data_IF_113239166721
#
_entry.id   IF_113239166721
#
_cell.length_a   1.000
_cell.length_b   1.000
_cell.length_c   1.000
_cell.angle_alpha   90.00
_cell.angle_beta   90.00
_cell.angle_gamma   90.00
#
_symmetry.space_group_name_H-M   'P 1'
#
loop_
_entity.id
_entity.type
_entity.pdbx_description
1 polymer ?
#
# COMPACT_ATOMS: atom_id res chain seq x y z
N UNK A 1 -8.72 23.16 -8.13
CA UNK A 1 -8.35 23.07 -6.80
C UNK A 1 -6.98 23.99 -6.58
N UNK A 2 -7.08 24.06 -5.40
CA UNK A 2 -6.53 25.09 -4.87
C UNK A 2 -4.40 24.86 -4.65
N UNK A 3 -4.04 25.30 -5.67
CA UNK A 3 -2.25 24.84 -4.92
C UNK A 3 -1.73 25.24 -3.89
N UNK A 4 -1.02 24.59 -2.97
CA UNK A 4 -0.54 25.13 -1.66
C UNK A 4 0.17 26.61 -1.94
N UNK A 5 1.08 26.31 -2.87
CA UNK A 5 1.70 27.55 -3.47
C UNK A 5 0.32 29.31 -3.40
N UNK A 6 -0.40 28.87 -4.11
CA UNK A 6 -1.90 29.47 -4.43
C UNK A 6 -2.52 29.66 -3.25
N UNK A 7 -2.40 29.15 -2.00
CA UNK A 7 -3.12 29.16 -0.87
C UNK A 7 -2.27 30.02 0.04
N UNK A 8 -0.91 30.06 -0.28
CA UNK A 8 0.04 30.83 0.28
C UNK A 8 0.69 32.44 -0.40
N UNK A 9 0.09 32.57 -1.36
CA UNK A 9 -0.23 33.75 -2.25
C UNK A 9 1.49 33.69 -2.99
N UNK A 10 2.33 32.43 -2.87
CA UNK A 10 3.36 32.69 -3.65
C UNK A 10 3.45 31.72 -5.17
N UNK A 11 4.90 31.80 -5.62
CA UNK A 11 5.24 31.01 -6.95
C UNK A 11 5.77 29.84 -6.35
N UNK A 12 5.54 28.97 -7.47
CA UNK A 12 6.00 27.38 -7.02
C UNK A 12 7.73 27.35 -6.82
N UNK A 13 8.56 28.77 -7.25
CA UNK A 13 9.75 28.71 -7.38
C UNK A 13 9.95 29.53 -5.61
N UNK A 14 9.08 29.85 -5.13
CA UNK A 14 9.31 30.86 -3.78
C UNK A 14 10.94 29.59 -2.77
N UNK A 15 11.20 30.50 -2.03
CA UNK A 15 12.56 30.08 -1.55
C UNK A 15 11.85 29.51 -0.13
N UNK A 16 12.47 28.96 0.47
CA UNK A 16 12.25 28.64 1.90
C UNK A 16 11.30 29.93 3.02
N UNK A 17 12.36 30.91 2.81
CA UNK A 17 12.15 32.46 3.87
C UNK A 17 10.97 32.99 3.55
N UNK A 18 10.40 32.64 1.97
CA UNK A 18 9.49 33.57 1.36
C UNK A 18 7.64 32.63 1.88
N UNK A 19 8.71 31.65 1.71
CA UNK A 19 7.23 30.53 2.61
C UNK A 19 6.90 30.43 3.59
N UNK A 20 8.25 30.72 4.67
CA UNK A 20 7.80 31.26 5.75
C UNK A 20 7.46 32.45 6.18
N UNK A 21 7.71 33.98 5.35
CA UNK A 21 6.84 35.01 5.48
C UNK A 21 5.86 35.33 5.27
N UNK A 22 5.34 34.39 4.48
CA UNK A 22 4.15 34.50 3.91
C UNK A 22 3.13 33.48 4.77
N UNK A 23 3.75 32.45 5.32
CA UNK A 23 3.07 32.24 6.58
C UNK A 23 2.59 32.19 8.09
N UNK A 24 3.63 33.83 8.04
CA UNK A 24 3.32 34.19 9.08
C UNK A 24 2.40 35.16 9.33
N UNK A 25 2.53 35.91 7.87
CA UNK A 25 1.66 37.15 7.72
C UNK A 25 0.13 36.58 7.74
N UNK A 26 -0.40 35.49 7.10
CA UNK A 26 -1.30 35.30 6.72
C UNK A 26 -1.71 34.04 7.96
N UNK A 27 -1.09 33.62 8.98
CA UNK A 27 -1.64 33.11 10.50
C UNK A 27 -2.20 34.16 11.18
N UNK A 28 -1.46 35.54 10.97
CA UNK A 28 -1.62 36.78 11.69
C UNK A 28 -3.18 37.05 11.81
N UNK A 29 -3.44 37.21 10.11
CA UNK A 29 -4.82 37.57 9.39
C UNK A 29 -6.13 36.55 9.93
N UNK A 30 -5.21 35.27 9.84
CA UNK A 30 -6.87 34.17 9.97
C UNK A 30 -6.55 33.72 10.96
N UNK A 31 -5.95 33.95 12.06
CA UNK A 31 -6.00 33.24 13.52
C UNK A 31 -7.40 32.74 13.87
N UNK A 32 -7.80 31.51 14.44
CA UNK A 32 -9.06 31.48 15.16
C UNK A 32 -9.14 32.63 16.04
N UNK A 33 -8.12 32.67 17.25
CA UNK A 33 -8.55 33.47 18.21
C UNK A 33 -9.50 34.84 17.76
N UNK A 34 -9.05 35.18 16.64
CA UNK A 34 -8.93 36.70 16.24
C UNK A 34 -9.88 36.99 14.88
N UNK A 35 -10.32 35.38 14.28
CA UNK A 35 -11.40 35.53 13.64
C UNK A 35 -11.94 34.41 13.41
N UNK A 36 -12.89 33.83 13.80
CA UNK A 36 -13.33 32.23 14.36
C UNK A 36 -13.71 31.66 13.05
N UNK A 37 -14.75 32.74 12.16
CA UNK A 37 -15.31 32.09 10.88
C UNK A 37 -13.78 31.95 10.05
N UNK A 38 -12.78 32.39 10.58
CA UNK A 38 -11.10 31.62 9.38
C UNK A 38 -10.84 30.37 9.17
N UNK A 39 -11.70 29.80 10.25
CA UNK A 39 -10.77 28.44 10.89
C UNK A 39 -10.48 27.72 9.88
N UNK A 40 -11.18 27.47 8.68
CA UNK A 40 -11.06 26.48 7.90
C UNK A 40 -9.90 27.13 7.09
N UNK A 41 -9.76 28.66 7.02
CA UNK A 41 -8.78 28.98 5.63
C UNK A 41 -7.39 28.89 6.29
N UNK A 42 -7.08 29.24 7.70
CA UNK A 42 -6.27 28.96 9.06
C UNK A 42 -5.74 27.02 8.28
N UNK A 43 -6.35 26.81 8.72
CA UNK A 43 -6.46 24.82 8.65
C UNK A 43 -5.34 24.94 7.34
N UNK A 44 -6.31 25.41 6.26
CA UNK A 44 -5.65 25.27 4.84
C UNK A 44 -4.11 26.06 4.91
N UNK A 45 -3.86 26.91 5.40
CA UNK A 45 -2.86 27.92 5.15
C UNK A 45 -1.52 26.89 6.15
N UNK A 46 -2.07 26.20 7.19
CA UNK A 46 -1.20 25.38 7.83
C UNK A 46 -0.62 24.19 7.18
N UNK A 47 -1.57 23.43 6.39
CA UNK A 47 -1.45 22.34 5.78
C UNK A 47 -0.20 22.66 4.64
N UNK A 48 -0.97 24.17 3.69
CA UNK A 48 -0.24 24.17 3.09
C UNK A 48 1.63 24.72 3.46
N UNK A 49 1.80 25.25 4.45
CA UNK A 49 3.09 25.50 5.35
C UNK A 49 3.62 24.04 5.57
N UNK A 50 2.91 23.39 6.23
CA UNK A 50 3.51 21.91 7.15
C UNK A 50 4.09 21.50 5.40
N UNK A 51 3.67 21.29 4.23
CA UNK A 51 3.95 20.53 3.28
C UNK A 51 5.06 21.53 2.58
N UNK A 52 5.31 22.82 2.33
CA UNK A 52 6.21 23.53 1.86
C UNK A 52 7.49 23.80 2.29
N UNK A 53 7.26 23.86 3.81
CA UNK A 53 8.49 23.95 4.41
C UNK A 53 9.66 22.81 5.23
N UNK A 54 8.99 21.63 5.08
CA UNK A 54 9.41 19.95 4.65
C UNK A 54 10.25 19.90 3.38
N UNK A 55 11.44 20.25 2.88
CA UNK A 55 12.08 19.62 1.73
C UNK A 55 12.08 18.12 0.89
N UNK A 56 11.57 17.09 1.58
CA UNK A 56 11.44 16.08 1.56
C UNK A 56 9.47 15.95 0.94
N UNK A 57 8.88 16.83 1.35
CA UNK A 57 7.16 17.04 1.35
C UNK A 57 7.17 17.58 0.44
N UNK A 58 7.81 19.04 0.37
CA UNK A 58 7.80 19.84 -0.77
C UNK A 58 8.07 18.96 -2.18
N UNK A 59 8.99 18.38 -2.14
CA UNK A 59 9.94 17.80 -3.35
C UNK A 59 8.53 17.30 -4.04
N UNK A 60 8.11 15.89 -3.04
CA UNK A 60 6.86 15.22 -3.77
C UNK A 60 5.41 15.91 -4.19
N UNK A 61 5.38 17.06 -3.41
CA UNK A 61 4.41 17.91 -4.06
C UNK A 61 4.52 18.51 -5.32
N UNK A 62 5.65 19.24 -5.29
CA UNK A 62 6.38 19.68 -6.65
C UNK A 62 5.99 18.42 -7.70
N UNK A 63 6.70 17.54 -7.60
CA UNK A 63 6.63 16.31 -8.52
C UNK A 63 4.89 15.74 -8.95
N UNK A 64 3.90 15.68 -7.91
CA UNK A 64 3.18 15.61 -8.08
C UNK A 64 1.83 16.75 -9.32
N UNK A 65 2.63 17.99 -8.89
CA UNK A 65 2.05 18.88 -9.18
C UNK A 65 2.40 19.27 -10.91
N UNK A 66 3.73 19.05 -11.11
CA UNK A 66 4.40 18.99 -12.78
C UNK A 66 3.55 17.93 -13.24
N UNK A 67 3.30 16.56 -12.64
CA UNK A 67 2.63 15.25 -13.06
C UNK A 67 1.19 15.94 -13.88
N UNK A 68 0.43 16.15 -13.29
CA UNK A 68 -1.19 16.79 -13.06
C UNK A 68 -1.33 18.03 -14.62
N UNK A 69 0.09 18.77 -14.35
CA UNK A 69 0.02 19.56 -15.65
C UNK A 69 0.23 19.11 -17.17
N UNK A 70 1.03 18.20 -16.78
CA UNK A 70 1.64 17.28 -18.44
C UNK A 70 0.33 16.42 -18.80
N UNK A 71 -0.27 15.85 -17.50
CA UNK A 71 -1.03 15.30 -18.28
C UNK A 71 -2.66 16.09 -18.74
N UNK A 72 -3.01 17.39 -18.34
CA UNK A 72 -3.92 18.01 -18.28
C UNK A 72 -3.76 18.79 -20.09
N UNK A 73 -2.46 19.08 -20.31
CA UNK A 73 -2.05 19.39 -21.92
C UNK A 73 -1.64 18.51 -22.81
N UNK A 74 -1.36 17.06 -22.66
CA UNK A 74 -1.85 16.45 -23.56
C UNK A 74 -3.58 15.91 -23.74
N UNK A 75 -4.28 16.11 -22.91
CA UNK A 75 -5.73 15.75 -23.29
C UNK A 75 -6.10 16.77 -24.05
N UNK A 76 -5.74 18.46 -23.93
CA UNK A 76 -6.32 19.15 -24.55
C UNK A 76 -6.08 19.74 -26.02
N UNK A 77 -4.76 18.95 -26.56
CA UNK A 77 -4.57 18.85 -27.41
C UNK A 77 -5.50 17.69 -28.78
N UNK A 78 -5.90 16.71 -28.31
CA UNK A 78 -6.60 15.57 -28.79
C UNK A 78 -7.83 15.55 -28.97
N UNK A 79 -8.61 16.31 -29.13
CA UNK A 79 -10.33 17.04 -29.17
C UNK A 79 -11.01 17.53 -30.50
N UNK A 80 -10.81 17.68 -31.11
CA UNK A 80 -11.93 18.14 -32.50
C UNK A 80 -12.34 17.30 -32.81
N UNK A 81 -13.54 16.42 -32.53
CA UNK A 81 -14.51 15.84 -33.01
C UNK A 81 -15.58 15.51 -32.36
N UNK A 82 -16.71 16.12 -31.88
CA UNK A 82 -17.72 16.11 -31.46
C UNK A 82 -18.45 14.70 -32.20
N UNK A 83 -18.35 13.28 -31.27
CA UNK A 83 -18.78 12.38 -31.39
C UNK A 83 -20.29 12.10 -30.51
N UNK A 84 -21.26 12.76 -31.66
CA UNK A 84 -22.85 12.33 -31.24
C UNK A 84 -22.69 11.19 -31.07
N UNK A 85 -22.55 10.30 -29.55
CA UNK A 85 -23.54 9.11 -29.15
C UNK A 85 -24.79 9.20 -29.13
N UNK A 86 -25.56 8.39 -30.32
CA UNK A 86 -27.05 7.87 -30.01
C UNK A 86 -26.67 6.57 -29.03
N UNK A 87 -27.50 6.61 -28.20
CA UNK A 87 -27.87 5.35 -27.58
C UNK A 87 -29.35 4.37 -27.68
N UNK A 88 -28.85 3.26 -27.83
CA UNK A 88 -29.76 2.31 -28.01
C UNK A 88 -30.75 2.42 -26.42
N UNK A 89 -31.79 2.08 -26.85
CA UNK A 89 -33.33 2.22 -25.50
C UNK A 89 -33.00 0.78 -24.80
N UNK A 90 -32.45 0.05 -25.22
CA UNK A 90 -31.88 -0.78 -24.06
C UNK A 90 -30.66 -0.73 -23.12
N UNK A 91 -29.52 0.43 -23.91
CA UNK A 91 -28.30 0.85 -23.06
C UNK A 91 -28.72 1.78 -22.14
N UNK A 92 -29.89 2.39 -22.33
CA UNK A 92 -30.20 3.77 -21.72
C UNK A 92 -30.98 3.29 -20.32
N UNK A 93 -31.82 1.60 -20.81
CA UNK A 93 -32.09 1.21 -19.54
C UNK A 93 -31.27 0.28 -18.63
N UNK A 94 -29.91 -0.06 -18.97
CA UNK A 94 -29.06 -0.53 -18.44
C UNK A 94 -28.19 0.49 -17.42
N UNK A 95 -28.24 1.74 -18.35
CA UNK A 95 -27.79 2.64 -17.55
C UNK A 95 -28.19 3.08 -16.43
N UNK A 96 -30.15 3.04 -16.36
CA UNK A 96 -31.02 3.80 -15.02
C UNK A 96 -30.51 2.44 -14.59
N UNK A 97 -30.45 1.22 -14.64
CA UNK A 97 -30.45 0.23 -13.40
C UNK A 97 -29.35 0.24 -12.66
N UNK A 98 -28.25 0.87 -13.33
CA UNK A 98 -26.91 0.53 -12.45
C UNK A 98 -26.63 1.97 -12.01
N UNK A 99 -27.28 3.19 -12.60
CA UNK A 99 -27.28 4.34 -11.62
C UNK A 99 -28.39 4.44 -10.60
N UNK A 100 -29.60 3.70 -10.90
CA UNK A 100 -30.43 3.12 -9.28
C UNK A 100 -29.11 2.49 -8.41
N UNK A 101 -29.39 1.61 -8.60
CA UNK A 101 -28.05 0.79 -8.02
C UNK A 101 -27.71 1.45 -7.14
N UNK A 102 -26.90 2.20 -7.71
CA UNK A 102 -25.26 3.06 -7.11
C UNK A 102 -26.01 4.22 -5.91
N UNK A 103 -27.24 4.50 -6.05
CA UNK A 103 -27.51 5.75 -5.62
C UNK A 103 -28.48 4.84 -3.99
N UNK A 104 -28.71 3.74 -4.52
CA UNK A 104 -29.31 3.04 -3.61
C UNK A 104 -28.50 2.59 -2.60
N UNK A 105 -26.83 1.88 -2.88
CA UNK A 105 -25.83 1.31 -2.28
C UNK A 105 -25.17 2.47 -1.22
N UNK A 106 -25.26 3.85 -1.94
CA UNK A 106 -24.81 5.12 -1.20
C UNK A 106 -25.84 5.53 -0.11
N UNK A 107 -26.82 5.80 -0.35
CA UNK A 107 -27.94 5.78 0.83
C UNK A 107 -27.85 5.06 1.74
N UNK A 108 -27.21 3.40 1.52
CA UNK A 108 -27.53 2.52 2.90
C UNK A 108 -26.21 2.89 3.39
N UNK A 109 -24.92 3.12 2.68
CA UNK A 109 -23.74 3.34 3.61
C UNK A 109 -23.71 4.72 4.45
N UNK A 110 -24.43 5.81 3.77
CA UNK A 110 -24.89 7.22 5.10
C UNK A 110 -25.39 6.47 6.45
N UNK A 111 -26.44 5.63 6.08
CA UNK A 111 -27.62 5.13 7.26
C UNK A 111 -26.74 4.55 8.05
N UNK A 112 -25.84 4.00 7.55
CA UNK A 112 -25.35 2.35 8.71
C UNK A 112 -24.02 3.52 9.25
N UNK A 113 -23.55 5.02 8.18
CA UNK A 113 -22.87 5.83 8.93
C UNK A 113 -23.37 6.77 10.38
N UNK A 114 -24.42 6.85 10.23
CA UNK A 114 -25.42 7.58 11.23
C UNK A 114 -25.66 6.96 12.50
N UNK A 115 -26.04 5.38 12.13
CA UNK A 115 -26.07 4.05 13.27
C UNK A 115 -24.77 4.11 14.46
N UNK A 116 -23.94 4.12 13.89
CA UNK A 116 -22.11 4.40 14.45
C UNK A 116 -21.81 5.35 14.98
N UNK A 117 -22.27 6.42 14.62
CA UNK A 117 -21.82 7.88 15.54
C UNK A 117 -22.90 8.07 16.75
N UNK A 118 -24.30 7.55 17.12
CA UNK A 118 -24.37 7.36 18.32
C UNK A 118 -24.64 6.85 19.17
N UNK A 119 -24.06 5.92 19.55
CA UNK A 119 -23.60 4.94 20.37
C UNK A 119 -22.19 5.87 21.23
N UNK A 120 -22.81 6.44 22.69
CA UNK A 120 -21.96 7.22 23.50
C UNK A 120 -21.21 6.02 24.70
N UNK A 121 -20.22 5.56 24.03
CA UNK A 121 -18.72 5.30 25.37
C UNK A 121 -19.44 5.22 26.86
N UNK A 122 -19.13 3.44 26.63
CA UNK A 122 -18.60 2.78 27.79
C UNK A 122 -17.26 2.04 28.33
N UNK A 123 -16.41 2.59 29.31
CA UNK A 123 -15.47 1.96 30.31
C UNK A 123 -14.11 2.42 29.31
N UNK A 124 -13.62 3.06 28.29
CA UNK A 124 -12.32 2.96 28.22
C UNK A 124 -11.57 3.75 29.30
N UNK A 125 -11.87 4.69 29.94
CA UNK A 125 -11.27 5.56 31.08
C UNK A 125 -11.35 4.97 32.61
N UNK A 126 -11.76 3.64 32.52
CA UNK A 126 -11.62 2.98 33.79
C UNK A 126 -10.43 2.24 33.42
N UNK A 127 -9.91 1.51 32.05
CA UNK A 127 -9.11 0.92 32.18
C UNK A 127 -7.60 1.48 32.11
N UNK A 128 -8.15 2.90 31.33
CA UNK A 128 -6.84 3.41 31.45
C UNK A 128 -6.23 4.20 32.82
N UNK A 129 -6.88 4.42 34.36
CA UNK A 129 -7.36 4.70 35.21
C UNK A 129 -6.43 3.41 35.88
N UNK A 130 -6.01 2.16 35.93
CA UNK A 130 -6.12 1.46 36.60
C UNK A 130 -4.82 0.78 35.82
N UNK A 131 -4.60 0.51 34.95
CA UNK A 131 -3.72 0.27 33.30
C UNK A 131 -2.13 1.01 33.79
N UNK A 132 -2.37 2.03 33.69
CA UNK A 132 -1.31 2.61 33.93
C UNK A 132 -0.39 2.75 35.01
N UNK A 133 -0.81 2.45 36.21
CA UNK A 133 0.06 2.35 37.06
C UNK A 133 0.50 0.60 37.57
N UNK A 134 -0.01 -0.05 37.08
CA UNK A 134 0.43 -1.44 36.44
C UNK A 134 0.95 -1.65 35.64
N UNK A 135 1.49 -1.01 34.55
CA UNK A 135 2.45 -0.80 33.50
C UNK A 135 3.84 -0.32 33.84
N UNK A 136 3.62 1.00 34.85
CA UNK A 136 4.59 1.73 35.21
C UNK A 136 5.26 0.79 36.21
N UNK A 137 4.66 0.22 37.03
CA UNK A 137 5.22 -0.55 38.22
C UNK A 137 6.33 -1.99 37.41
N UNK A 138 5.61 -2.41 36.54
CA UNK A 138 6.51 -3.73 35.39
C UNK A 138 7.23 -2.98 34.77
N UNK A 139 7.08 -1.60 34.42
CA UNK A 139 8.83 -1.17 33.62
C UNK A 139 9.82 -0.87 34.82
N UNK A 140 9.31 -0.10 36.20
CA UNK A 140 10.14 -0.06 37.43
C UNK A 140 11.00 -1.13 37.75
N UNK A 141 10.23 -2.30 37.83
CA UNK A 141 10.63 -3.64 38.04
C UNK A 141 11.87 -3.89 37.17
N UNK A 142 11.56 -3.87 35.80
CA UNK A 142 12.54 -4.57 34.62
C UNK A 142 13.42 -3.41 34.98
N UNK A 143 13.37 -2.56 35.13
CA UNK A 143 14.47 -1.09 35.13
C UNK A 143 15.26 -1.75 36.45
N UNK A 144 14.75 -2.60 37.42
CA UNK A 144 15.19 -2.74 38.88
C UNK A 144 16.10 -4.09 38.94
N UNK A 145 15.47 -4.75 38.06
CA UNK A 145 16.12 -5.98 37.69
C UNK A 145 16.97 -6.17 36.62
N UNK A 146 17.35 -5.41 35.97
CA UNK A 146 18.44 -4.92 34.81
C UNK A 146 19.20 -3.64 35.60
N UNK A 147 20.09 -4.78 36.56
CA UNK A 147 21.62 -4.55 37.20
C UNK A 147 22.31 -3.96 36.06
N UNK A 148 23.55 -3.45 36.66
CA UNK A 148 24.16 -2.51 35.22
C UNK A 148 25.35 -3.25 34.33
N UNK A 149 24.80 -4.82 34.33
CA UNK A 149 26.08 -5.48 33.45
C UNK A 149 26.12 -5.57 32.02
N UNK A 150 24.95 -4.82 31.55
CA UNK A 150 24.78 -4.13 30.15
C UNK A 150 25.12 -2.64 29.49
N UNK A 151 26.15 -1.68 30.37
CA UNK A 151 26.94 -0.84 29.94
C UNK A 151 27.79 -1.08 29.31
N UNK A 152 28.50 -1.64 29.36
CA UNK A 152 29.41 -2.36 28.67
C UNK A 152 29.61 -2.69 27.46
N UNK A 153 28.36 -3.24 27.07
CA UNK A 153 28.12 -3.73 25.55
C UNK A 153 27.59 -2.94 24.55
N UNK A 154 27.16 -1.60 24.63
CA UNK A 154 26.92 -0.79 23.91
C UNK A 154 27.56 0.72 23.30
N UNK A 155 28.81 0.57 23.43
CA UNK A 155 30.00 1.10 23.18
C UNK A 155 30.40 1.00 21.89
N UNK A 156 30.50 -0.27 21.50
CA UNK A 156 30.80 -0.97 20.28
C UNK A 156 29.43 -1.29 18.94
N UNK A 157 28.71 -0.13 18.79
CA UNK A 157 27.54 -0.22 17.55
C UNK A 157 28.64 0.81 16.56
N UNK A 158 29.41 0.49 15.63
CA UNK A 158 29.65 0.88 14.34
C UNK A 158 28.65 1.56 13.80
N UNK A 159 28.18 3.04 13.87
CA UNK A 159 27.21 3.91 13.05
C UNK A 159 27.25 3.10 11.76
N UNK A 160 26.53 2.44 11.11
CA UNK A 160 26.25 2.07 9.88
C UNK A 160 25.65 2.83 8.90
N UNK A 161 26.38 3.55 7.88
CA UNK A 161 26.03 4.74 6.82
C UNK A 161 24.58 3.92 6.24
N UNK A 162 23.58 4.80 6.08
CA UNK A 162 22.25 4.45 6.09
C UNK A 162 22.72 4.43 4.34
N UNK A 163 22.68 3.50 3.58
CA UNK A 163 22.55 3.79 1.92
C UNK A 163 21.03 3.54 1.78
N UNK A 164 20.47 4.32 1.03
CA UNK A 164 19.30 4.60 0.50
C UNK A 164 19.33 3.58 -0.15
N UNK A 165 17.89 2.52 0.19
CA UNK A 165 17.52 1.48 -0.90
C UNK A 165 16.74 1.82 -1.67
N UNK A 166 17.53 1.76 -3.34
CA UNK A 166 16.72 1.68 -4.17
C UNK A 166 15.47 1.15 -4.30
N UNK A 167 14.45 1.47 -4.29
CA UNK A 167 13.00 1.35 -4.36
C UNK A 167 12.55 0.22 -5.45
N UNK A 168 11.85 -0.64 -4.56
CA UNK A 168 10.95 -1.76 -5.77
C UNK A 168 10.04 -0.81 -6.32
N UNK A 169 10.21 -1.04 -7.75
CA UNK A 169 9.39 -0.82 -8.86
C UNK A 169 7.66 -0.65 -8.89
N UNK A 170 7.59 -2.02 -8.02
CA UNK A 170 6.57 -3.00 -8.05
C UNK A 170 5.40 -2.18 -6.92
N UNK A 171 3.87 -1.93 -7.15
CA UNK A 171 3.07 -2.17 -6.45
C UNK A 171 2.34 -3.29 -5.76
N UNK A 172 1.83 -3.42 -4.30
CA UNK A 172 1.67 -4.59 -4.04
C UNK A 172 0.18 -5.06 -5.12
N UNK A 173 0.10 -6.13 -4.93
CA UNK A 173 -0.38 -6.75 -6.12
C UNK A 173 -0.32 -7.11 -7.38
N UNK A 174 1.00 -6.32 -7.86
CA UNK A 174 1.13 -6.21 -9.51
C UNK A 174 1.81 -7.96 -9.45
N UNK A 175 1.45 -8.36 -10.60
CA UNK A 175 1.96 -9.40 -11.32
C UNK A 175 3.39 -9.41 -11.80
N UNK A 176 4.64 -9.84 -11.25
CA UNK A 176 5.56 -9.71 -12.16
C UNK A 176 6.21 -10.66 -13.06
N UNK A 177 5.73 -12.14 -12.66
CA UNK A 177 5.88 -13.32 -13.74
C UNK A 177 4.27 -13.28 -14.90
N UNK A 178 3.95 -12.56 -14.72
CA UNK A 178 3.21 -12.53 -15.78
C UNK A 178 3.22 -12.83 -17.49
N UNK A 179 4.17 -12.14 -17.33
CA UNK A 179 5.31 -12.26 -19.08
C UNK A 179 5.79 -14.11 -19.11
N UNK A 180 6.24 -14.01 -18.26
CA UNK A 180 6.88 -15.38 -18.32
C UNK A 180 5.76 -16.35 -17.92
N UNK A 181 5.02 -17.05 -17.15
CA UNK A 181 3.88 -18.00 -16.61
C UNK A 181 2.57 -18.23 -17.85
N UNK A 182 2.54 -16.79 -18.08
CA UNK A 182 0.85 -16.42 -18.83
C UNK A 182 0.16 -15.51 -18.35
N UNK A 183 -0.51 -14.98 -18.95
CA UNK A 183 -1.73 -14.03 -18.43
C UNK A 183 -2.57 -14.57 -17.22
N UNK A 184 -3.10 -13.66 -16.40
CA UNK A 184 -3.67 -13.73 -14.69
C UNK A 184 -5.05 -14.41 -15.37
N UNK A 185 -5.38 -15.41 -14.49
CA UNK A 185 -6.74 -15.54 -14.48
C UNK A 185 -8.03 -15.25 -13.86
N UNK A 186 -9.28 -15.20 -14.30
CA UNK A 186 -10.04 -14.31 -13.39
C UNK A 186 -11.54 -15.32 -13.48
N UNK A 187 -12.08 -16.09 -12.49
CA UNK A 187 -13.03 -16.27 -12.75
C UNK A 187 -14.15 -15.43 -11.97
N UNK A 188 -14.94 -14.63 -12.88
CA UNK A 188 -15.95 -13.93 -11.89
C UNK A 188 -17.36 -14.75 -11.40
N UNK A 189 -17.42 -15.98 -11.60
CA UNK A 189 -17.87 -16.63 -10.57
C UNK A 189 -17.98 -17.04 -9.48
N UNK A 190 -16.78 -17.50 -9.29
CA UNK A 190 -16.00 -17.87 -8.25
C UNK A 190 -15.88 -16.49 -7.07
N UNK A 191 -16.61 -16.97 -5.87
CA UNK A 191 -16.36 -16.40 -4.72
C UNK A 191 -14.73 -16.32 -3.88
N UNK A 192 -13.96 -17.38 -4.58
CA UNK A 192 -12.51 -18.05 -3.91
C UNK A 192 -11.85 -16.75 -3.71
N UNK A 193 -11.57 -16.49 -2.50
CA UNK A 193 -10.55 -15.20 -2.51
C UNK A 193 -9.32 -16.23 -1.40
N UNK A 194 -8.22 -16.13 -1.33
CA UNK A 194 -7.07 -16.26 -0.66
C UNK A 194 -6.22 -14.93 -0.03
N UNK A 195 -5.93 -15.34 0.85
CA UNK A 195 -5.48 -13.93 1.67
C UNK A 195 -4.18 -14.61 1.80
N UNK A 196 -2.75 -13.49 1.73
CA UNK A 196 -1.66 -13.84 1.94
C UNK A 196 -0.63 -13.14 2.25
N UNK A 197 -0.48 -13.26 3.96
CA UNK A 197 -0.11 -12.53 4.79
C UNK A 197 1.89 -13.23 4.58
N UNK A 198 2.40 -11.80 4.67
CA UNK A 198 4.03 -11.69 4.11
C UNK A 198 4.77 -11.74 5.46
N UNK A 199 5.01 -12.77 6.52
CA UNK A 199 5.35 -12.48 7.64
C UNK A 199 7.30 -13.26 7.36
N UNK A 200 7.54 -12.93 6.27
CA UNK A 200 9.06 -13.62 5.86
C UNK A 200 10.08 -12.46 6.17
N UNK A 201 10.14 -11.74 6.50
CA UNK A 201 11.11 -10.23 6.98
C UNK A 201 11.60 -9.79 5.52
N UNK A 202 11.03 -10.39 3.96
CA UNK A 202 11.30 -10.08 3.32
C UNK A 202 10.68 -9.76 2.05
N UNK A 203 11.02 -8.97 0.95
CA UNK A 203 9.66 -8.65 -0.35
C UNK A 203 9.32 -10.42 -0.69
N UNK A 204 8.05 -10.20 -1.40
CA UNK A 204 7.50 -11.54 -1.63
C UNK A 204 7.10 -11.40 -2.99
N UNK A 205 7.19 -12.88 -3.77
CA UNK A 205 6.43 -12.98 -5.28
C UNK A 205 5.65 -14.50 -4.67
N UNK A 206 4.61 -14.40 -4.96
CA UNK A 206 3.26 -15.26 -5.07
C UNK A 206 3.22 -15.50 -6.06
N UNK A 207 3.00 -17.22 -6.74
CA UNK A 207 2.64 -17.64 -7.79
C UNK A 207 1.74 -18.82 -7.91
N UNK A 208 0.11 -18.69 -7.88
CA UNK A 208 -0.49 -19.98 -7.78
C UNK A 208 -0.69 -20.26 -9.50
N UNK A 209 -0.25 -21.95 -9.62
CA UNK A 209 -1.46 -22.89 -10.72
C UNK A 209 -2.01 -23.51 -10.65
N UNK A 210 -2.52 -23.53 -11.31
CA UNK A 210 -3.59 -25.35 -11.18
C UNK A 210 -3.20 -26.04 -12.22
N UNK A 211 -3.08 -27.59 -11.47
CA UNK A 211 -2.53 -28.29 -12.14
C UNK A 211 -0.80 -27.81 -12.62
N UNK A 212 -0.75 -27.56 -13.88
CA UNK A 212 0.19 -27.33 -14.94
C UNK A 212 -0.18 -26.24 -15.53
N UNK A 213 -1.45 -25.08 -15.12
CA UNK A 213 -1.74 -23.46 -16.05
C UNK A 213 -1.54 -23.01 -14.44
N UNK A 214 -0.59 -21.95 -15.15
CA UNK A 214 -0.70 -20.55 -14.88
C UNK A 214 -2.12 -19.83 -14.46
N UNK A 215 -2.24 -19.31 -12.69
CA UNK A 215 -3.52 -18.43 -12.54
C UNK A 215 -3.17 -17.03 -12.15
N UNK A 216 -2.31 -16.92 -11.60
CA UNK A 216 -1.96 -14.94 -11.15
C UNK A 216 -0.20 -15.20 -10.65
N UNK A 217 0.29 -14.01 -10.49
CA UNK A 217 1.34 -13.96 -9.69
C UNK A 217 0.60 -12.44 -8.92
N UNK A 218 1.28 -12.34 -7.75
CA UNK A 218 1.42 -11.54 -7.01
C UNK A 218 2.53 -10.75 -6.35
N UNK A 219 2.93 -9.76 -6.16
CA UNK A 219 3.76 -8.86 -5.39
C UNK A 219 3.40 -8.70 -3.85
N UNK A 220 4.07 -8.88 -3.07
CA UNK A 220 3.46 -8.62 -1.74
C UNK A 220 5.01 -7.96 -0.85
N UNK A 221 4.58 -6.58 -0.22
CA UNK A 221 6.19 -5.80 0.46
C UNK A 221 6.16 -7.12 1.55
N UNK A 222 6.90 -6.22 2.53
CA UNK A 222 7.54 -6.93 3.57
C UNK A 222 6.56 -6.79 4.63
N UNK A 223 6.23 -7.65 5.57
CA UNK A 223 5.48 -7.44 6.43
C UNK A 223 4.14 -6.92 6.07
N UNK A 224 3.52 -7.26 4.69
CA UNK A 224 2.08 -6.96 4.47
C UNK A 224 1.16 -8.06 4.26
N UNK A 225 0.12 -8.06 3.87
CA UNK A 225 -0.66 -8.98 3.40
C UNK A 225 -1.73 -8.68 1.89
N UNK A 226 -1.36 -9.44 0.79
CA UNK A 226 -2.29 -9.27 -0.24
C UNK A 226 -3.94 -10.21 -0.24
N UNK A 227 -4.54 -9.81 -0.51
CA UNK A 227 -5.89 -10.53 -0.99
C UNK A 227 -6.11 -10.84 -2.01
N UNK A 228 -6.05 -12.02 -2.93
CA UNK A 228 -6.27 -12.29 -4.39
C UNK A 228 -7.70 -13.05 -4.36
N UNK A 229 -8.58 -12.34 -5.37
CA UNK A 229 -10.31 -13.20 -5.04
C UNK A 229 -9.93 -13.42 -6.66
N UNK A 230 -11.48 -13.75 -6.69
CA UNK A 230 -11.82 -14.56 -8.10
C UNK A 230 -10.73 -15.62 -8.79
N UNK A 231 -10.33 -16.64 -7.94
CA UNK A 231 -9.89 -17.61 -7.56
C UNK A 231 -10.82 -18.83 -8.42
N UNK A 232 -10.07 -19.72 -9.49
CA UNK A 232 -10.76 -20.56 -10.24
C UNK A 232 -11.29 -21.89 -8.76
N UNK A 233 -12.51 -22.59 -9.17
CA UNK A 233 -12.55 -23.79 -8.47
C UNK A 233 -11.71 -24.78 -8.19
N UNK A 234 -10.48 -25.23 -9.25
CA UNK A 234 -9.87 -25.96 -9.30
C UNK A 234 -8.60 -25.86 -7.87
N UNK A 235 -7.98 -27.34 -7.75
CA UNK A 235 -7.14 -26.72 -6.67
C UNK A 235 -5.72 -26.15 -6.83
N UNK A 236 -5.36 -25.49 -6.37
CA UNK A 236 -4.05 -24.64 -6.13
C UNK A 236 -3.26 -25.07 -5.94
N UNK A 237 -1.83 -24.79 -6.47
CA UNK A 237 -0.59 -25.41 -6.16
C UNK A 237 0.32 -23.81 -5.87
N UNK A 238 0.88 -23.39 -4.86
CA UNK A 238 1.28 -22.39 -4.65
C UNK A 238 3.05 -22.55 -5.04
N UNK A 239 3.76 -21.59 -5.69
CA UNK A 239 5.13 -21.33 -5.61
C UNK A 239 4.93 -20.04 -5.27
N UNK A 240 6.46 -19.64 -4.45
CA UNK A 240 6.96 -18.36 -3.85
C UNK A 240 7.77 -18.13 -3.70
N UNK A 241 8.86 -16.84 -4.29
CA UNK A 241 9.99 -16.70 -3.78
C UNK A 241 9.92 -15.47 -3.01
N UNK A 242 11.18 -15.30 -2.35
CA UNK A 242 11.60 -14.05 -1.01
C UNK A 242 12.63 -13.44 -2.05
N UNK A 243 12.75 -12.44 -1.44
CA UNK A 243 14.49 -11.83 -1.77
C UNK A 243 13.96 -10.29 -1.07
N UNK A 244 14.75 -9.43 -1.66
CA UNK A 244 15.03 -7.95 -1.60
C UNK A 244 15.41 -7.43 -2.33
N UNK A 245 14.73 -6.00 -3.01
CA UNK A 245 15.14 -5.20 -4.06
C UNK A 245 14.55 -5.64 -5.71
N UNK A 246 13.50 -6.08 -5.65
CA UNK A 246 12.95 -6.74 -7.36
C UNK A 246 13.26 -5.71 -8.09
N UNK A 247 13.78 -6.39 -9.06
CA UNK A 247 14.29 -5.81 -10.41
C UNK A 247 13.93 -6.53 -11.87
N UNK A 248 13.28 -5.95 -12.77
CA UNK A 248 12.50 -6.12 -13.56
C UNK A 248 13.56 -6.53 -14.66
N UNK A 249 14.43 -5.51 -14.98
CA UNK A 249 15.72 -5.49 -16.04
C UNK A 249 16.69 -6.58 -15.81
N UNK A 250 16.74 -7.23 -14.48
CA UNK A 250 17.77 -8.58 -14.03
C UNK A 250 17.24 -9.67 -14.57
N UNK A 251 18.63 -10.28 -15.24
CA UNK A 251 18.63 -11.44 -15.90
C UNK A 251 18.74 -12.62 -14.57
N UNK A 252 17.97 -13.93 -14.42
CA UNK A 252 18.11 -14.92 -13.38
C UNK A 252 19.38 -16.13 -14.07
N UNK A 253 20.24 -16.43 -13.55
CA UNK A 253 21.18 -17.28 -13.71
C UNK A 253 21.34 -18.31 -14.62
N UNK A 254 20.17 -19.18 -14.19
CA UNK A 254 20.11 -20.15 -14.65
C UNK A 254 18.78 -20.54 -15.91
N UNK A 255 18.36 -19.03 -16.22
CA UNK A 255 16.93 -19.27 -17.16
C UNK A 255 17.02 -18.02 -17.73
N UNK A 256 16.09 -17.97 -19.00
CA UNK A 256 16.00 -16.75 -19.40
C UNK A 256 15.37 -15.41 -18.94
N UNK A 257 15.02 -15.98 -18.02
CA UNK A 257 13.64 -14.86 -17.55
C UNK A 257 14.30 -13.59 -16.59
N UNK A 258 13.64 -12.36 -16.70
CA UNK A 258 13.39 -11.61 -16.97
C UNK A 258 12.85 -11.00 -15.42
N UNK A 259 13.66 -10.30 -14.25
CA UNK A 259 12.85 -10.29 -12.90
C UNK A 259 13.56 -11.04 -11.84
N UNK A 260 14.48 -10.44 -11.15
CA UNK A 260 14.82 -10.90 -9.85
C UNK A 260 15.23 -10.49 -8.80
N UNK A 261 15.06 -10.68 -7.11
CA UNK A 261 15.54 -10.31 -6.56
C UNK A 261 17.11 -10.05 -6.30
N UNK A 262 17.68 -8.58 -5.95
CA UNK A 262 19.16 -8.40 -5.80
C UNK A 262 19.60 -9.28 -5.05
N UNK A 263 18.89 -9.69 -3.57
CA UNK A 263 19.69 -10.44 -2.13
C UNK A 263 18.61 -11.28 -1.81
N UNK A 264 19.23 -12.53 -1.07
CA UNK A 264 18.24 -13.49 -0.82
C UNK A 264 17.00 -14.03 -1.20
N UNK A 265 17.58 -14.25 -2.53
CA UNK A 265 16.75 -14.71 -3.18
C UNK A 265 16.56 -16.90 -3.03
N UNK A 266 15.34 -16.57 -2.22
CA UNK A 266 14.73 -18.54 -2.26
C UNK A 266 13.90 -18.83 -2.70
N UNK A 267 13.55 -19.77 -2.94
CA UNK A 267 12.32 -20.22 -3.82
C UNK A 267 11.72 -21.47 -3.57
N UNK A 268 10.18 -21.89 -3.23
CA UNK A 268 9.60 -22.91 -2.46
C UNK A 268 8.74 -23.10 -3.21
N UNK A 269 8.27 -24.49 -3.24
CA UNK A 269 7.24 -25.08 -4.16
C UNK A 269 6.29 -25.72 -3.11
N UNK A 270 4.95 -25.55 -3.53
CA UNK A 270 4.27 -26.58 -2.15
C UNK A 270 4.41 -27.84 -3.06
N UNK A 271 3.89 -28.78 -1.93
CA UNK A 271 3.77 -29.96 -2.51
C UNK A 271 2.42 -30.69 -2.82
N UNK A 272 1.43 -30.25 -2.42
CA UNK A 272 -0.04 -30.17 -2.77
C UNK A 272 -0.64 -29.82 -1.87
N UNK A 273 -1.19 -28.65 -2.66
CA UNK A 273 -2.31 -28.14 -2.09
C UNK A 273 -3.79 -28.82 -2.93
N UNK A 274 -4.35 -29.74 -1.79
CA UNK A 274 -5.74 -30.03 -2.39
C UNK A 274 -6.41 -29.33 -0.85
N UNK A 275 -6.11 -28.71 0.01
CA UNK A 275 -6.04 -27.92 1.03
C UNK A 275 -6.97 -26.59 0.97
N UNK A 276 -6.84 -26.11 -0.33
CA UNK A 276 -7.45 -24.47 -0.82
C UNK A 276 -8.69 -24.21 0.13
N UNK A 277 -9.48 -25.57 -0.60
CA UNK A 277 -10.70 -24.89 -0.67
C UNK A 277 -11.17 -25.26 0.95
N UNK A 278 -10.25 -25.19 2.02
CA UNK A 278 -10.36 -24.92 3.82
C UNK A 278 -9.36 -23.49 3.98
N UNK A 279 -8.49 -23.21 3.01
CA UNK A 279 -7.46 -22.20 3.60
C UNK A 279 -7.91 -21.00 2.84
N UNK A 280 -9.05 -20.05 3.35
CA UNK A 280 -9.37 -18.76 3.50
C UNK A 280 -7.79 -17.58 3.42
N UNK A 281 -6.80 -18.25 4.67
CA UNK A 281 -5.82 -17.30 4.72
C UNK A 281 -4.14 -18.28 4.79
N UNK A 282 -3.26 -17.72 4.12
CA UNK A 282 -2.09 -18.56 4.15
C UNK A 282 -1.40 -17.56 4.84
N UNK A 283 -0.32 -17.94 6.20
CA UNK A 283 0.84 -16.99 6.33
C UNK A 283 1.96 -17.57 5.88
N UNK A 284 2.96 -16.79 5.37
CA UNK A 284 4.18 -17.11 5.04
C UNK A 284 5.06 -16.53 5.86
N UNK A 285 5.82 -17.52 6.68
CA UNK A 285 6.76 -17.08 7.85
C UNK A 285 8.42 -17.57 6.93
N UNK A 286 9.37 -16.98 7.67
CA UNK A 286 10.69 -16.98 7.18
C UNK A 286 11.07 -18.09 7.16
N UNK A 287 11.79 -18.76 6.04
CA UNK A 287 12.29 -20.14 5.88
C UNK A 287 11.29 -21.22 5.44
N UNK A 288 11.25 -22.62 5.71
CA UNK A 288 10.41 -23.73 5.20
C UNK A 288 9.17 -23.57 6.54
N UNK A 289 8.23 -22.98 5.40
CA UNK A 289 6.57 -23.02 5.60
C UNK A 289 6.57 -24.46 5.61
N UNK A 290 5.13 -25.00 6.78
CA UNK A 290 4.39 -26.24 6.50
C UNK A 290 4.07 -26.82 5.55
N UNK A 291 4.35 -27.30 4.34
CA UNK A 291 3.91 -28.07 3.15
C UNK A 291 4.93 -27.59 2.23
N UNK A 292 5.82 -26.69 2.31
CA UNK A 292 6.29 -25.99 1.25
C UNK A 292 7.83 -26.77 1.10
N UNK A 293 8.36 -27.07 0.29
CA UNK A 293 9.86 -27.26 -0.01
C UNK A 293 10.45 -26.22 -0.22
N UNK A 294 11.84 -26.31 -0.10
CA UNK A 294 12.73 -25.60 -0.63
C UNK A 294 13.00 -25.88 -2.10
N UNK A 295 13.04 -25.55 -3.49
CA UNK A 295 13.38 -25.87 -4.35
C UNK A 295 14.42 -24.95 -5.16
N UNK A 296 15.47 -25.65 -6.15
CA UNK A 296 16.21 -24.61 -7.12
C UNK A 296 15.32 -23.93 -7.91
N UNK A 297 16.16 -22.64 -8.50
CA UNK A 297 15.67 -21.78 -9.12
C UNK A 297 15.22 -22.25 -10.53
N UNK A 298 15.99 -23.21 -11.08
CA UNK A 298 15.77 -24.31 -12.86
C UNK A 298 14.04 -24.58 -12.33
N UNK A 299 14.03 -25.04 -11.28
CA UNK A 299 12.58 -25.98 -10.70
C UNK A 299 11.42 -25.21 -10.71
N UNK A 300 11.67 -24.06 -9.77
CA UNK A 300 10.50 -22.90 -9.72
C UNK A 300 10.44 -22.55 -10.95
N UNK A 301 11.09 -22.17 -11.93
CA UNK A 301 10.73 -21.74 -12.98
C UNK A 301 10.29 -22.43 -14.64
N UNK A 302 10.56 -23.98 -14.20
CA UNK A 302 9.83 -25.28 -15.08
C UNK A 302 8.40 -25.12 -15.47
N UNK A 303 8.17 -25.01 -17.00
CA UNK A 303 6.92 -25.11 -17.67
C UNK A 303 6.37 -26.38 -17.60
N UNK A 304 6.18 -27.50 -16.73
CA UNK A 304 5.98 -28.70 -16.97
C UNK A 304 4.68 -28.69 -17.59
#
# INVERSE_FOLDING_TARGET
MANYYEILGLHSGASFAEIKASFRRLAKIYHPDKNPVGKEHFAKILKAYETLSDPKLRSTYDYRLDYNLTITENYSSKNNKTKTWSFDEKELKRRRYYDEHIRKYAKTKETYKQETEGKTHYNEFKYILFATPIAVGLFLLILHLATPANKELMKHIPEKEIEEPKTSTLKMGDAPYSNYFGRNKYDPTSKLSLTVKNNTGYELIVCLFTKKRFVRSCYIAKGFYAQITELPKDPLIIKYCTGVNFNYSRKLKETEVFGAFKENLEFYESKDLTALNSINELTLLGGINEGFKKVEEKVFFSKD
#
